data_IF_391862067099
#
_entry.id   IF_391862067099
#
_cell.length_a   1.000
_cell.length_b   1.000
_cell.length_c   1.000
_cell.angle_alpha   90.00
_cell.angle_beta   90.00
_cell.angle_gamma   90.00
#
_symmetry.space_group_name_H-M   'P 1'
#
loop_
_entity.id
_entity.type
_entity.pdbx_description
1 polymer ?
#
# COMPACT_ATOMS: atom_id res chain seq x y z
N UNK A 1 45.57 56.92 2.20
CA UNK A 1 46.43 56.79 1.17
C UNK A 1 47.16 55.64 1.76
N UNK A 2 46.56 54.37 1.04
CA UNK A 2 46.98 52.76 1.28
C UNK A 2 48.75 52.42 1.17
N UNK A 3 48.92 51.18 1.54
CA UNK A 3 50.43 50.71 1.55
C UNK A 3 49.52 49.63 1.06
N UNK A 4 50.54 48.61 0.56
CA UNK A 4 50.25 47.25 -0.10
C UNK A 4 50.48 46.34 1.14
N UNK A 5 50.15 45.19 0.78
CA UNK A 5 50.75 43.93 1.33
C UNK A 5 49.39 42.63 1.00
N UNK A 6 49.79 41.86 -0.02
CA UNK A 6 48.99 40.20 -0.02
C UNK A 6 49.18 39.31 0.73
N UNK A 7 48.13 38.18 1.34
CA UNK A 7 47.97 37.06 2.02
C UNK A 7 47.36 36.16 1.90
N UNK A 8 47.38 35.12 1.63
CA UNK A 8 46.54 33.74 1.42
C UNK A 8 45.57 33.14 2.51
N UNK A 9 44.14 32.76 1.96
CA UNK A 9 43.53 31.37 2.38
C UNK A 9 42.97 31.51 4.21
N UNK A 10 41.22 31.99 3.83
CA UNK A 10 40.65 30.69 4.86
C UNK A 10 40.09 30.28 4.36
N UNK A 11 39.40 29.10 4.42
CA UNK A 11 37.97 28.33 3.85
C UNK A 11 36.97 28.66 4.51
N UNK A 12 35.87 28.65 4.03
CA UNK A 12 34.25 28.67 4.80
C UNK A 12 33.94 27.69 4.11
N UNK A 13 33.59 26.31 4.73
CA UNK A 13 32.10 25.62 4.58
C UNK A 13 31.44 26.17 4.65
N UNK A 14 30.06 26.30 4.13
CA UNK A 14 28.38 26.57 4.50
C UNK A 14 27.44 25.75 4.21
N UNK A 15 27.23 24.44 5.05
CA UNK A 15 25.86 24.53 5.48
C UNK A 15 25.32 23.54 4.31
N UNK A 16 25.04 22.56 4.06
CA UNK A 16 23.32 21.99 3.62
C UNK A 16 22.86 22.18 4.91
N UNK A 17 22.15 23.40 5.49
CA UNK A 17 21.34 23.09 6.33
C UNK A 17 19.62 23.39 6.29
N UNK A 18 19.30 22.18 5.87
CA UNK A 18 17.68 22.59 4.78
C UNK A 18 17.39 20.80 5.68
N UNK A 19 17.63 19.86 6.69
CA UNK A 19 16.92 18.83 6.33
C UNK A 19 15.96 19.68 8.52
N UNK A 20 15.00 19.92 7.95
CA UNK A 20 14.00 20.61 8.95
C UNK A 20 13.92 19.27 10.06
N UNK A 21 14.05 20.30 11.05
CA UNK A 21 13.58 19.63 12.93
C UNK A 21 12.60 19.08 12.66
N UNK A 22 12.27 17.44 12.40
CA UNK A 22 11.00 16.76 13.11
C UNK A 22 11.40 16.01 14.47
N UNK A 23 11.69 17.10 15.14
CA UNK A 23 11.28 16.33 16.90
C UNK A 23 9.89 16.41 17.13
N UNK A 24 9.58 14.95 17.31
CA UNK A 24 8.19 15.17 17.84
C UNK A 24 8.23 13.35 18.16
N UNK A 25 8.83 13.08 19.14
CA UNK A 25 8.53 11.90 19.95
C UNK A 25 8.00 10.99 18.63
N UNK A 26 8.15 10.30 17.55
CA UNK A 26 7.97 9.00 16.75
C UNK A 26 9.17 7.92 17.51
N UNK A 27 8.41 7.21 18.09
CA UNK A 27 9.68 6.16 18.70
C UNK A 27 10.21 5.43 17.68
N UNK A 28 11.37 5.00 17.52
CA UNK A 28 12.25 4.71 15.69
C UNK A 28 11.54 3.32 15.34
N UNK A 29 11.61 3.39 14.07
CA UNK A 29 11.16 2.37 13.42
C UNK A 29 12.18 1.04 13.68
N UNK A 30 12.88 1.03 14.17
CA UNK A 30 14.26 -0.51 14.34
C UNK A 30 15.10 0.21 15.52
N UNK A 31 14.86 0.15 16.66
CA UNK A 31 15.44 0.88 17.88
C UNK A 31 16.98 0.54 17.66
N UNK A 32 18.39 1.38 17.65
CA UNK A 32 19.26 1.89 17.06
C UNK A 32 19.69 1.72 15.68
N UNK A 33 18.70 2.21 14.76
CA UNK A 33 18.90 2.37 13.10
C UNK A 33 18.22 3.79 13.24
N UNK A 34 18.52 4.64 11.91
CA UNK A 34 18.09 5.88 11.45
C UNK A 34 17.20 5.14 10.75
N UNK A 35 15.96 5.89 10.75
CA UNK A 35 14.44 5.41 10.31
C UNK A 35 14.83 5.38 8.78
N UNK A 36 15.57 5.73 8.06
CA UNK A 36 16.03 5.95 6.57
C UNK A 36 16.33 4.76 5.96
N UNK A 37 17.29 4.16 6.99
CA UNK A 37 18.35 2.69 6.87
C UNK A 37 16.88 1.81 7.04
N UNK A 38 16.32 1.89 8.27
CA UNK A 38 14.87 0.61 8.52
C UNK A 38 14.06 0.52 7.21
N UNK A 39 13.80 2.07 6.82
CA UNK A 39 12.51 2.16 5.65
C UNK A 39 13.42 1.38 4.23
N UNK A 40 14.78 1.55 4.33
CA UNK A 40 15.17 0.44 3.04
C UNK A 40 15.43 -0.41 3.28
N UNK A 41 15.63 -1.07 4.60
CA UNK A 41 15.57 -2.76 4.79
C UNK A 41 13.93 -3.64 4.67
N UNK A 42 13.28 -2.79 5.34
CA UNK A 42 12.26 -2.71 5.44
C UNK A 42 11.39 -2.68 4.01
N UNK A 43 11.20 -2.23 3.27
CA UNK A 43 10.92 -1.78 2.27
C UNK A 43 11.74 -3.01 0.87
N UNK A 44 12.80 -3.63 0.92
CA UNK A 44 13.30 -5.02 0.83
C UNK A 44 12.14 -6.27 0.71
N UNK A 45 11.48 -6.02 1.63
CA UNK A 45 10.62 -7.41 2.33
C UNK A 45 9.70 -7.85 1.47
N UNK A 46 9.54 -8.79 0.58
CA UNK A 46 8.49 -9.44 -0.18
C UNK A 46 7.15 -9.48 -0.20
N UNK A 47 6.27 -8.76 -0.87
CA UNK A 47 5.14 -8.15 -0.86
C UNK A 47 3.98 -9.20 0.49
N UNK A 48 4.30 -11.02 0.49
CA UNK A 48 4.15 -11.82 1.02
C UNK A 48 4.09 -11.57 2.53
N UNK A 49 5.03 -11.18 3.09
CA UNK A 49 5.53 -11.27 4.04
C UNK A 49 4.95 -9.88 5.01
N UNK A 50 4.29 -8.50 4.15
CA UNK A 50 4.12 -7.52 4.65
C UNK A 50 2.79 -7.59 6.24
N UNK A 51 2.31 -8.32 6.20
CA UNK A 51 0.45 -8.63 6.94
C UNK A 51 1.66 -8.87 8.25
N UNK A 52 2.87 -10.21 7.94
CA UNK A 52 3.52 -9.90 9.07
C UNK A 52 4.15 -8.67 10.20
N UNK A 53 4.48 -8.00 8.75
CA UNK A 53 5.46 -6.58 9.04
C UNK A 53 4.43 -5.87 10.10
N UNK A 54 3.47 -5.55 9.69
CA UNK A 54 2.06 -5.16 10.32
C UNK A 54 1.12 -5.24 11.34
N UNK A 55 1.91 -6.80 11.97
CA UNK A 55 1.95 -6.84 13.45
C UNK A 55 2.96 -6.90 14.43
N UNK A 56 4.13 -6.32 13.86
CA UNK A 56 5.28 -6.13 14.93
C UNK A 56 4.95 -4.60 15.67
N UNK A 57 4.46 -3.59 15.36
CA UNK A 57 4.44 -2.65 15.88
C UNK A 57 3.74 -1.58 15.18
N UNK A 58 2.90 -1.06 15.69
CA UNK A 58 1.91 0.33 14.80
C UNK A 58 2.56 0.99 14.74
N UNK A 59 3.92 1.38 14.22
CA UNK A 59 4.72 2.55 13.03
C UNK A 59 4.73 1.53 12.06
N UNK A 60 5.35 0.14 12.53
CA UNK A 60 5.08 -0.41 11.38
C UNK A 60 4.40 -0.89 10.20
N UNK A 61 3.20 -1.45 10.73
CA UNK A 61 1.86 -1.08 10.63
C UNK A 61 1.71 0.21 9.50
N UNK A 62 1.64 1.59 10.18
CA UNK A 62 1.71 2.85 9.33
C UNK A 62 2.38 2.99 8.24
N UNK A 63 3.49 2.49 8.31
CA UNK A 63 4.56 2.98 7.61
C UNK A 63 4.26 1.87 6.56
N UNK A 64 3.87 0.68 6.03
CA UNK A 64 3.65 -0.44 5.76
C UNK A 64 2.05 -0.03 4.76
N UNK A 65 1.36 0.42 5.54
CA UNK A 65 -0.03 1.36 4.81
C UNK A 65 0.67 2.57 4.27
N UNK A 66 1.43 3.21 4.32
CA UNK A 66 1.69 4.64 4.41
C UNK A 66 1.84 4.73 2.55
N UNK A 67 1.32 6.17 1.71
CA UNK A 67 1.89 6.17 0.13
C UNK A 67 3.18 6.43 0.30
N UNK A 68 4.19 6.85 1.15
CA UNK A 68 5.68 6.52 1.19
C UNK A 68 6.56 5.90 0.75
N UNK A 69 5.81 4.83 1.65
CA UNK A 69 6.37 3.05 1.35
C UNK A 69 5.99 2.65 0.02
N UNK A 70 5.14 2.69 -0.51
CA UNK A 70 4.11 2.32 -1.81
C UNK A 70 5.26 3.40 -3.08
N UNK A 71 5.71 4.81 -2.63
CA UNK A 71 6.02 5.69 -3.92
C UNK A 71 7.44 5.05 -3.63
N UNK A 72 8.34 4.83 -2.31
CA UNK A 72 9.43 4.07 -2.05
C UNK A 72 9.86 3.14 -3.00
N UNK A 73 8.85 2.19 -2.99
CA UNK A 73 8.88 0.56 -3.40
C UNK A 73 9.13 0.84 -5.12
N UNK A 74 8.33 1.53 -5.85
CA UNK A 74 8.24 2.09 -6.65
C UNK A 74 9.15 2.61 -7.55
N UNK A 75 9.75 3.38 -6.74
CA UNK A 75 10.67 4.27 -7.29
C UNK A 75 12.02 3.87 -7.32
N UNK A 76 12.43 2.18 -6.55
CA UNK A 76 13.04 1.93 -6.17
C UNK A 76 12.72 0.22 -6.65
N UNK A 77 12.38 0.30 -8.09
CA UNK A 77 11.58 -0.98 -8.73
C UNK A 77 11.34 -2.85 -7.42
N UNK A 78 11.24 -2.08 -6.51
CA UNK A 78 11.07 -3.49 -5.64
C UNK A 78 9.26 -3.66 -5.64
N UNK A 79 8.56 -3.01 -6.79
CA UNK A 79 7.09 -3.19 -7.14
C UNK A 79 6.89 -4.61 -7.62
N UNK A 80 6.22 -5.27 -6.68
CA UNK A 80 5.61 -6.51 -7.58
C UNK A 80 4.28 -6.75 -8.30
N UNK A 81 4.57 -7.50 -9.22
CA UNK A 81 3.28 -7.55 -9.90
C UNK A 81 1.86 -9.31 -9.51
N UNK A 82 0.95 -8.52 -8.65
CA UNK A 82 -0.05 -9.65 -8.37
C UNK A 82 -1.02 -9.57 -8.87
N UNK A 83 -1.40 -10.57 -9.57
CA UNK A 83 -2.76 -10.97 -10.20
C UNK A 83 -4.04 -10.97 -9.66
N UNK A 84 -5.23 -10.39 -9.54
CA UNK A 84 -6.07 -10.20 -8.65
C UNK A 84 -7.17 -10.79 -9.86
N UNK A 85 -8.11 -11.70 -9.55
CA UNK A 85 -9.11 -12.52 -10.38
C UNK A 85 -10.08 -12.47 -9.36
N UNK A 86 -11.59 -11.79 -10.20
CA UNK A 86 -12.60 -12.12 -9.54
C UNK A 86 -13.68 -12.89 -10.41
N UNK A 87 -13.86 -13.87 -9.40
CA UNK A 87 -14.56 -15.09 -10.09
C UNK A 87 -15.82 -16.00 -9.86
N UNK A 88 -17.11 -16.26 -9.96
CA UNK A 88 -18.36 -16.90 -9.35
C UNK A 88 -17.74 -18.79 -9.13
N UNK A 89 -17.76 -18.69 -7.81
CA UNK A 89 -17.90 -20.44 -7.79
C UNK A 89 -19.21 -21.07 -8.26
N UNK A 90 -18.61 -22.56 -7.86
CA UNK A 90 -20.05 -23.39 -8.29
C UNK A 90 -20.99 -23.33 -7.71
N UNK A 91 -20.91 -22.12 -6.50
CA UNK A 91 -22.34 -21.85 -5.64
C UNK A 91 -22.90 -21.07 -5.44
N UNK A 92 -22.51 -20.41 -6.90
CA UNK A 92 -23.24 -19.29 -7.31
C UNK A 92 -22.60 -18.03 -6.76
N UNK A 93 -21.38 -18.18 -5.99
CA UNK A 93 -20.92 -16.95 -4.92
C UNK A 93 -19.19 -16.30 -5.77
N UNK A 94 -19.37 -14.79 -5.74
CA UNK A 94 -18.67 -14.02 -5.74
C UNK A 94 -17.21 -14.64 -4.89
N UNK A 95 -16.45 -14.56 -5.67
CA UNK A 95 -14.95 -15.15 -4.85
C UNK A 95 -13.93 -14.46 -5.84
N UNK A 96 -12.85 -13.36 -4.47
CA UNK A 96 -11.92 -12.82 -5.10
C UNK A 96 -10.36 -13.69 -5.31
N UNK A 97 -9.89 -14.34 -5.60
CA UNK A 97 -8.33 -14.76 -5.79
C UNK A 97 -6.98 -13.75 -6.30
N UNK A 98 -5.91 -14.12 -5.64
CA UNK A 98 -4.83 -13.54 -6.05
C UNK A 98 -3.50 -14.73 -6.25
N UNK A 99 -2.62 -14.43 -7.30
CA UNK A 99 -1.53 -15.11 -7.82
C UNK A 99 -0.45 -14.16 -7.57
N UNK A 100 0.59 -14.74 -6.57
CA UNK A 100 1.98 -13.52 -6.62
C UNK A 100 2.48 -14.48 -7.85
N UNK A 101 2.91 -13.48 -8.96
CA UNK A 101 3.47 -14.08 -10.01
C UNK A 101 5.20 -14.13 -9.64
N UNK A 102 5.62 -14.02 -9.01
CA UNK A 102 7.15 -14.41 -8.88
C UNK A 102 6.90 -15.72 -8.17
N UNK A 103 6.05 -16.56 -7.58
CA UNK A 103 5.64 -17.92 -7.22
C UNK A 103 4.67 -18.56 -7.85
N UNK A 104 5.01 -18.81 -8.80
CA UNK A 104 4.18 -19.80 -9.64
C UNK A 104 4.18 -20.94 -9.31
N UNK A 105 4.38 -21.69 -8.64
CA UNK A 105 4.63 -22.75 -7.88
C UNK A 105 3.28 -23.19 -7.01
N UNK A 106 3.05 -21.93 -6.86
CA UNK A 106 1.68 -22.01 -5.59
C UNK A 106 -0.21 -21.76 -5.63
N UNK A 107 0.38 -21.27 -6.79
CA UNK A 107 -0.87 -21.24 -7.61
C UNK A 107 -2.22 -19.78 -7.11
N UNK A 108 -3.51 -20.15 -7.31
CA UNK A 108 -4.11 -18.78 -7.22
C UNK A 108 -4.32 -19.24 -5.08
N UNK A 109 -4.90 -18.20 -4.78
CA UNK A 109 -5.22 -18.41 -3.18
C UNK A 109 -6.35 -17.26 -3.11
N UNK A 110 -7.14 -17.84 -2.52
CA UNK A 110 -8.68 -17.26 -2.45
C UNK A 110 -8.19 -16.26 -1.05
N UNK A 111 -8.73 -14.99 -1.34
CA UNK A 111 -8.67 -13.42 -0.31
C UNK A 111 -9.94 -13.89 0.26
N UNK A 112 -10.02 -14.22 1.47
CA UNK A 112 -11.26 -13.96 2.55
C UNK A 112 -11.70 -12.70 2.80
N UNK A 113 -12.64 -12.70 3.37
CA UNK A 113 -13.70 -12.17 3.93
C UNK A 113 -13.80 -11.00 3.11
N UNK A 114 -14.74 -11.83 2.00
CA UNK A 114 -15.43 -10.86 0.86
C UNK A 114 -16.47 -10.43 1.47
N UNK A 115 -16.90 -8.84 1.49
CA UNK A 115 -18.26 -8.51 2.05
C UNK A 115 -19.45 -9.57 1.57
N UNK A 116 -19.89 -10.16 3.11
CA UNK A 116 -21.18 -11.11 2.35
C UNK A 116 -22.41 -10.30 1.75
N UNK A 117 -22.92 -9.16 1.32
CA UNK A 117 -23.10 -8.16 0.64
C UNK A 117 -22.91 -8.99 -0.55
N UNK A 118 -21.94 -8.55 -0.95
CA UNK A 118 -21.74 -8.78 -2.28
C UNK A 118 -21.30 -10.26 -3.11
N UNK A 119 -21.36 -11.25 -2.30
CA UNK A 119 -21.07 -12.89 -2.19
C UNK A 119 -22.37 -12.86 -3.20
N UNK A 120 -23.82 -12.80 -3.39
CA UNK A 120 -24.71 -13.11 -4.26
C UNK A 120 -25.14 -12.46 -5.39
N UNK A 121 -23.94 -11.05 -5.62
CA UNK A 121 -23.83 -10.39 -6.98
C UNK A 121 -23.21 -10.71 -8.19
N UNK A 122 -24.09 -9.94 -9.02
CA UNK A 122 -23.84 -10.26 -10.56
C UNK A 122 -23.40 -9.02 -11.08
N UNK A 123 -22.23 -9.10 -12.45
CA UNK A 123 -22.40 -7.58 -12.62
C UNK A 123 -21.53 -6.54 -11.99
N UNK A 124 -21.06 -7.22 -10.94
CA UNK A 124 -20.11 -6.01 -9.91
C UNK A 124 -18.87 -5.50 -10.98
N UNK A 125 -18.29 -4.40 -10.96
CA UNK A 125 -17.27 -4.07 -11.30
C UNK A 125 -15.92 -3.78 -10.53
N UNK A 126 -15.16 -4.33 -11.27
CA UNK A 126 -13.77 -4.44 -10.73
C UNK A 126 -12.29 -4.12 -10.96
N UNK A 127 -11.91 -3.20 -10.44
CA UNK A 127 -10.72 -2.12 -11.13
C UNK A 127 -9.90 -1.57 -10.24
N UNK A 128 -8.77 -1.83 -10.12
CA UNK A 128 -7.63 -0.82 -9.21
C UNK A 128 -7.43 0.22 -9.38
N UNK A 129 -6.93 0.72 -8.06
CA UNK A 129 -7.08 2.11 -8.31
C UNK A 129 -5.54 2.31 -6.90
N UNK A 130 -4.82 2.87 -7.50
CA UNK A 130 -3.45 3.00 -6.86
C UNK A 130 -2.72 1.14 -6.27
N UNK A 131 -2.91 1.41 -4.47
CA UNK A 131 -2.66 0.11 -4.01
C UNK A 131 -4.12 -0.67 -3.60
N UNK A 132 -5.13 -0.53 -3.90
CA UNK A 132 -6.54 -0.61 -3.43
C UNK A 132 -7.05 -1.23 -4.80
N UNK A 133 -7.90 -2.19 -4.22
CA UNK A 133 -8.65 -2.99 -5.51
C UNK A 133 -10.35 -2.52 -5.47
N UNK A 134 -11.09 -2.46 -6.19
CA UNK A 134 -12.34 -1.66 -5.71
C UNK A 134 -13.05 -2.76 -6.10
N UNK A 135 -14.48 -2.87 -5.80
CA UNK A 135 -15.69 -4.00 -5.91
C UNK A 135 -17.00 -2.65 -6.27
N UNK A 136 -17.79 -2.50 -7.27
CA UNK A 136 -18.50 -1.69 -7.68
C UNK A 136 -19.87 -2.08 -8.00
N UNK A 137 -21.00 -1.92 -7.19
CA UNK A 137 -22.24 -1.93 -7.67
C UNK A 137 -22.65 -3.70 -7.76
N UNK A 138 -23.05 -4.34 -8.50
CA UNK A 138 -23.59 -5.25 -8.96
C UNK A 138 -25.15 -5.49 -8.46
N UNK A 139 -26.23 -6.37 -9.18
CA UNK A 139 -27.28 -7.19 -8.76
C UNK A 139 -27.29 -8.38 -8.31
N UNK A 140 -28.31 -8.64 -7.34
CA UNK A 140 -28.86 -9.65 -6.86
C UNK A 140 -30.04 -10.41 -7.79
N UNK A 141 -30.08 -11.87 -7.20
CA UNK A 141 -30.96 -12.16 -8.02
C UNK A 141 -32.63 -11.85 -7.47
N UNK A 142 -32.55 -10.74 -6.56
CA UNK A 142 -33.79 -10.45 -5.66
C UNK A 142 -33.44 -9.15 -5.62
N UNK A 143 -32.22 -8.81 -5.37
CA UNK A 143 -31.97 -6.99 -5.02
C UNK A 143 -31.29 -6.25 -6.07
N UNK A 144 -31.92 -5.17 -6.32
CA UNK A 144 -31.66 -4.17 -7.28
C UNK A 144 -30.20 -3.83 -7.65
N UNK A 145 -30.19 -3.21 -8.72
CA UNK A 145 -28.27 -2.92 -8.92
C UNK A 145 -28.63 -1.87 -7.05
N UNK A 146 -26.93 -1.89 -6.90
CA UNK A 146 -26.46 -1.33 -6.04
C UNK A 146 -25.16 -0.33 -6.49
N UNK A 147 -25.40 0.64 -5.43
CA UNK A 147 -24.38 1.54 -5.64
C UNK A 147 -23.34 1.34 -4.57
N UNK A 148 -23.25 0.66 -4.06
CA UNK A 148 -22.01 0.30 -2.90
C UNK A 148 -20.85 0.02 -3.08
N UNK A 149 -19.77 0.45 -2.72
CA UNK A 149 -18.09 0.27 -3.49
C UNK A 149 -17.54 -0.46 -2.08
N UNK A 150 -16.70 -1.42 -2.60
CA UNK A 150 -15.80 -1.87 -1.07
C UNK A 150 -14.80 -1.51 -2.18
N UNK A 151 -13.57 -1.68 -1.32
CA UNK A 151 -11.90 -1.47 -1.64
C UNK A 151 -11.49 -2.60 -1.06
N UNK A 152 -11.07 -3.12 -1.53
CA UNK A 152 -9.76 -3.97 -0.70
C UNK A 152 -8.26 -3.35 -0.43
N UNK A 153 -7.83 -3.55 0.51
CA UNK A 153 -6.08 -2.77 0.52
C UNK A 153 -5.64 -3.90 1.18
N UNK A 154 -4.36 -4.09 -0.15
CA UNK A 154 -3.72 -5.39 -0.09
C UNK A 154 -2.55 -5.20 1.23
N UNK A 155 -2.16 -3.73 1.51
CA UNK A 155 -1.19 -3.81 2.46
C UNK A 155 -1.81 -4.69 3.86
N UNK A 156 -3.25 -4.25 3.67
CA UNK A 156 -3.87 -4.66 5.60
C UNK A 156 -4.25 -6.03 4.90
N UNK A 157 -4.84 -6.64 3.94
CA UNK A 157 -5.33 -7.70 3.78
C UNK A 157 -6.75 -7.76 4.03
N UNK A 158 -7.47 -6.60 4.50
CA UNK A 158 -8.72 -6.31 4.56
C UNK A 158 -9.75 -5.20 3.61
N UNK A 159 -11.01 -6.14 3.56
CA UNK A 159 -11.89 -5.50 2.74
C UNK A 159 -12.60 -4.42 3.70
N UNK A 160 -13.19 -3.05 2.92
CA UNK A 160 -13.46 -1.82 3.78
C UNK A 160 -14.38 -1.61 2.67
N UNK A 161 -15.10 -0.84 3.20
CA UNK A 161 -16.61 0.14 2.15
C UNK A 161 -16.19 1.53 2.05
N UNK A 162 -16.59 1.12 0.66
CA UNK A 162 -15.82 3.29 0.24
C UNK A 162 -16.66 4.23 -0.58
N UNK A 163 -16.48 5.30 -0.53
CA UNK A 163 -17.99 5.85 -1.06
C UNK A 163 -18.81 5.34 -2.09
N UNK A 164 -19.93 5.50 -2.11
CA UNK A 164 -21.05 5.32 -3.24
C UNK A 164 -20.90 5.58 -4.59
N UNK A 165 -21.21 4.80 -5.39
CA UNK A 165 -21.55 5.69 -6.60
C UNK A 165 -22.92 6.51 -6.65
N UNK A 166 -22.40 7.29 -7.75
CA UNK A 166 -23.63 8.56 -8.13
C UNK A 166 -24.74 8.13 -8.41
N UNK A 167 -24.69 6.74 -9.00
CA UNK A 167 -25.73 6.03 -9.56
C UNK A 167 -25.49 4.17 -9.34
N UNK A 168 -26.63 3.89 -8.88
CA UNK A 168 -26.41 1.95 -8.87
C UNK A 168 -26.08 1.28 -10.37
N UNK A 169 -25.63 0.25 -9.86
CA UNK A 169 -25.21 -0.15 -11.52
C UNK A 169 -24.58 -2.00 -10.73
#
# INVERSE_FOLDING_TARGET
>A
MENASGKSVEQTESGLEGFGQFDSEQAALIPGLPDHIALFCLARVPRKYHPFLNCVSKRWRELVCSDEWHLYRRNNCLAETWIYALCIDKSDQLCCYVLDSNQLQRGWKRIQDLPSRCLKRKGVGFEVLGKKLYLCGGCGWIEEATDEVYCYDASMNTWNTASPLSIAR
#
